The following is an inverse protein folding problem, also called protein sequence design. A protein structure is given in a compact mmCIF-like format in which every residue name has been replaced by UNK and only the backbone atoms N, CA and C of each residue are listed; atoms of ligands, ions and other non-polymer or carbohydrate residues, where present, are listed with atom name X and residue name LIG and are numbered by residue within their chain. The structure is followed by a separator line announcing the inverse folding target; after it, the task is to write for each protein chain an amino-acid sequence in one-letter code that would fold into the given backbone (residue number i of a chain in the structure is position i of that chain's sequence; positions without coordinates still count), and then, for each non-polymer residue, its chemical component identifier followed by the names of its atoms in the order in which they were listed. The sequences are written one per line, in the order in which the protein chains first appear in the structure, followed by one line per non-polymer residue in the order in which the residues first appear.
data_IF_979578857136
#
_entry.id   IF_979578857136
#
_cell.length_a   1.000
_cell.length_b   1.000
_cell.length_c   1.000
_cell.angle_alpha   90.00
_cell.angle_beta   90.00
_cell.angle_gamma   90.00
#
_symmetry.space_group_name_H-M   'P 1'
#
loop_
_entity.id
_entity.type
_entity.pdbx_description
1 polymer ?
#
# COMPACT_ATOMS: atom_id res chain seq x y z
N UNK A 1 -0.07 -18.30 -10.69
CA UNK A 1 -1.00 -18.21 -10.02
C UNK A 1 -0.60 -18.06 -8.64
N UNK A 2 -0.92 -17.29 -7.71
CA UNK A 2 -0.73 -16.92 -6.49
C UNK A 2 -1.29 -18.70 -5.43
N UNK A 3 -0.74 -18.93 -4.99
CA UNK A 3 -1.33 -19.90 -4.03
C UNK A 3 -0.93 -20.19 -2.42
N UNK A 4 -1.68 -19.94 -1.88
CA UNK A 4 -2.26 -20.29 -0.27
C UNK A 4 -2.34 -21.42 0.15
N UNK A 5 -1.70 -22.02 1.37
CA UNK A 5 -1.90 -23.42 2.28
C UNK A 5 -2.25 -22.66 3.02
N UNK A 6 -3.93 -23.20 3.53
CA UNK A 6 -3.91 -23.15 5.32
C UNK A 6 -3.89 -24.37 5.89
N UNK A 7 -3.24 -23.52 7.17
CA UNK A 7 -2.63 -25.08 7.86
C UNK A 7 -4.01 -24.58 9.13
N UNK A 8 -4.91 -25.49 9.73
CA UNK A 8 -5.78 -25.66 10.60
C UNK A 8 -5.26 -26.49 11.63
N UNK A 9 -5.04 -26.26 13.08
CA UNK A 9 -4.70 -26.92 14.23
C UNK A 9 -5.09 -26.70 15.13
N UNK A 10 -5.38 -27.37 16.31
CA UNK A 10 -5.68 -27.33 17.67
C UNK A 10 -4.60 -27.08 18.36
N UNK A 11 -4.22 -25.97 19.76
CA UNK A 11 -2.91 -26.35 20.58
C UNK A 11 -2.99 -25.60 21.38
N UNK A 12 -3.03 -26.09 22.77
CA UNK A 12 -3.40 -25.14 23.88
C UNK A 12 -1.78 -24.84 24.24
N UNK A 13 -0.82 -24.81 23.40
CA UNK A 13 0.48 -24.67 23.79
C UNK A 13 1.13 -24.15 22.38
N UNK A 14 0.12 -22.54 22.46
CA UNK A 14 0.46 -21.38 21.20
C UNK A 14 1.74 -20.97 21.26
N UNK A 15 2.46 -20.58 22.30
CA UNK A 15 3.40 -19.86 22.51
C UNK A 15 4.55 -20.77 22.13
N UNK A 16 4.34 -21.77 22.06
CA UNK A 16 5.51 -22.79 22.03
C UNK A 16 5.69 -23.09 20.26
N UNK A 17 4.42 -23.18 19.81
CA UNK A 17 4.20 -22.81 18.45
C UNK A 17 4.94 -21.74 17.65
N UNK A 18 4.74 -20.71 18.10
CA UNK A 18 4.97 -19.33 17.92
C UNK A 18 6.95 -19.32 17.60
N UNK A 19 6.80 -20.24 18.57
CA UNK A 19 8.63 -19.97 18.61
C UNK A 19 9.46 -21.17 17.63
N UNK A 20 8.11 -21.98 17.17
CA UNK A 20 8.53 -22.72 16.46
C UNK A 20 8.67 -22.23 15.10
N UNK A 21 7.54 -21.69 14.56
CA UNK A 21 7.54 -21.24 13.20
C UNK A 21 8.45 -19.31 13.20
N UNK A 22 8.73 -18.83 14.37
CA UNK A 22 9.97 -17.89 14.20
C UNK A 22 11.45 -18.79 13.75
N UNK A 23 11.19 -19.98 14.59
CA UNK A 23 12.48 -20.73 13.93
C UNK A 23 12.57 -21.23 12.65
N UNK A 24 11.48 -21.59 11.99
CA UNK A 24 11.43 -22.26 10.44
C UNK A 24 11.80 -20.39 9.70
N UNK A 25 10.99 -19.46 10.06
CA UNK A 25 11.38 -18.18 9.29
C UNK A 25 13.20 -18.20 9.36
N UNK A 26 14.04 -18.34 10.28
CA UNK A 26 14.86 -18.12 10.77
C UNK A 26 16.06 -19.15 9.59
N UNK A 27 15.49 -20.22 9.98
CA UNK A 27 16.10 -21.71 9.26
C UNK A 27 16.23 -21.27 7.70
N UNK A 28 15.01 -21.23 7.50
CA UNK A 28 14.66 -20.97 5.73
C UNK A 28 15.25 -20.17 5.14
N UNK A 29 15.51 -18.67 6.18
CA UNK A 29 15.96 -17.74 5.31
C UNK A 29 17.18 -17.75 3.97
N UNK A 30 16.50 -16.84 2.71
CA UNK A 30 16.90 -16.97 1.66
C UNK A 30 16.87 -18.08 1.06
N UNK A 31 15.92 -19.16 1.28
CA UNK A 31 15.78 -20.39 0.72
C UNK A 31 13.91 -20.87 0.11
N UNK A 32 13.34 -20.36 1.58
CA UNK A 32 11.92 -20.65 1.63
C UNK A 32 11.83 -18.90 0.32
N UNK A 33 9.86 -19.88 -0.18
CA UNK A 33 9.35 -18.87 -0.91
C UNK A 33 7.95 -18.49 -0.82
N UNK A 34 7.57 -18.71 0.72
CA UNK A 34 6.52 -17.78 1.03
C UNK A 34 6.97 -16.60 0.96
N UNK A 35 5.96 -15.73 0.92
CA UNK A 35 5.95 -14.38 0.68
C UNK A 35 4.98 -13.58 1.66
N UNK A 36 4.04 -14.12 2.31
CA UNK A 36 3.46 -13.94 3.59
C UNK A 36 3.10 -14.98 4.34
N UNK A 37 2.72 -14.68 5.67
CA UNK A 37 1.97 -15.55 6.10
C UNK A 37 1.38 -14.51 7.33
N UNK A 38 -0.25 -15.60 7.74
CA UNK A 38 -0.77 -14.77 8.97
C UNK A 38 -1.31 -16.13 9.74
N UNK A 39 -1.38 -15.95 11.09
CA UNK A 39 -1.57 -16.81 12.16
C UNK A 39 -2.70 -16.13 12.80
N UNK A 40 -3.88 -16.57 12.76
CA UNK A 40 -4.75 -16.47 14.09
C UNK A 40 -5.65 -17.17 14.73
N UNK A 41 -5.97 -16.94 15.77
CA UNK A 41 -6.72 -17.66 16.99
C UNK A 41 -8.01 -17.35 16.71
N UNK A 42 -8.64 -18.33 16.82
CA UNK A 42 -10.24 -18.08 17.21
C UNK A 42 -10.94 -17.80 18.44
N UNK A 43 -11.65 -16.64 17.86
CA UNK A 43 -12.38 -15.87 19.32
C UNK A 43 -12.90 -16.43 20.52
N UNK A 44 -13.64 -17.61 19.60
CA UNK A 44 -15.04 -18.28 20.50
C UNK A 44 -13.80 -19.67 20.98
N UNK A 45 -13.05 -19.96 20.44
CA UNK A 45 -11.99 -20.85 20.66
C UNK A 45 -10.65 -20.99 20.68
N UNK A 46 -9.71 -20.73 22.18
CA UNK A 46 -8.58 -20.25 22.06
C UNK A 46 -7.24 -21.11 21.68
N UNK A 47 -7.64 -22.47 21.73
CA UNK A 47 -6.76 -23.58 21.00
C UNK A 47 -6.75 -23.61 19.49
N UNK A 48 -7.94 -23.18 18.64
CA UNK A 48 -7.93 -23.53 17.72
C UNK A 48 -7.34 -22.48 16.98
N UNK A 49 -6.36 -22.45 16.05
CA UNK A 49 -5.19 -21.77 15.20
C UNK A 49 -5.14 -22.18 14.09
N UNK A 50 -5.12 -20.50 13.18
CA UNK A 50 -5.35 -21.11 10.90
C UNK A 50 -4.46 -20.19 11.06
N UNK A 51 -3.40 -21.11 10.26
CA UNK A 51 -2.25 -20.28 9.70
C UNK A 51 -2.18 -20.73 8.06
N UNK A 52 -2.48 -19.23 7.02
CA UNK A 52 -2.61 -19.10 6.11
C UNK A 52 -0.46 -18.47 5.89
N UNK A 53 -0.57 -19.20 4.61
CA UNK A 53 1.00 -18.85 3.97
C UNK A 53 0.74 -18.89 2.69
N UNK A 54 1.08 -17.45 2.12
CA UNK A 54 0.91 -17.42 0.95
C UNK A 54 2.13 -17.92 0.01
N UNK A 55 2.17 -18.21 -1.27
CA UNK A 55 3.39 -18.60 -2.24
C UNK A 55 3.32 -17.94 -3.59
N UNK A 56 4.08 -17.54 -4.36
CA UNK A 56 3.92 -16.93 -5.94
C UNK A 56 3.22 -18.42 -6.22
N UNK A 57 3.61 -19.18 -6.29
CA UNK A 57 3.00 -20.63 -6.81
C UNK A 57 2.94 -21.83 -6.04
N UNK A 58 1.88 -22.88 -6.42
CA UNK A 58 2.19 -23.96 -5.49
C UNK A 58 3.48 -25.06 -6.29
N UNK A 59 4.30 -24.58 -7.10
CA UNK A 59 5.69 -25.49 -6.73
C UNK A 59 6.31 -24.87 -6.25
N UNK A 60 6.33 -23.41 -6.20
CA UNK A 60 6.97 -22.97 -5.04
C UNK A 60 6.65 -23.10 -3.39
N UNK A 61 5.12 -23.91 -3.47
CA UNK A 61 4.82 -24.12 -2.43
C UNK A 61 5.74 -25.47 -1.64
N UNK A 62 5.83 -26.39 -2.91
CA UNK A 62 6.51 -27.71 -2.70
C UNK A 62 7.88 -27.95 -2.43
N UNK A 63 8.28 -26.61 -3.20
CA UNK A 63 9.97 -26.45 -3.31
C UNK A 63 10.28 -25.74 -1.46
N UNK A 64 9.46 -25.48 -1.04
CA UNK A 64 9.96 -24.73 0.19
C UNK A 64 9.48 -26.00 1.15
N UNK A 65 8.55 -26.50 0.97
CA UNK A 65 7.63 -27.79 1.73
C UNK A 65 9.00 -29.06 1.90
N UNK A 66 9.91 -28.81 1.02
CA UNK A 66 10.95 -29.98 0.56
C UNK A 66 12.05 -30.14 1.24
N UNK A 67 12.36 -28.50 1.65
CA UNK A 67 13.37 -27.89 2.60
C UNK A 67 13.65 -29.21 3.94
N UNK A 68 14.58 -29.87 4.76
CA UNK A 68 14.96 -30.48 5.40
C UNK A 68 14.42 -29.67 6.94
N UNK A 69 14.34 -28.31 6.73
CA UNK A 69 14.12 -27.47 7.64
C UNK A 69 12.90 -27.20 7.94
N UNK A 70 12.30 -27.66 7.13
CA UNK A 70 10.43 -27.50 6.76
C UNK A 70 10.04 -28.27 7.41
N UNK A 71 10.33 -29.59 6.68
CA UNK A 71 10.18 -31.35 7.54
C UNK A 71 10.02 -31.27 9.11
N UNK A 72 11.70 -30.71 9.72
CA UNK A 72 11.62 -30.74 10.98
C UNK A 72 10.87 -29.95 11.60
N UNK A 73 10.18 -28.98 11.31
CA UNK A 73 9.61 -28.02 11.82
C UNK A 73 7.80 -28.20 11.74
N UNK A 74 7.52 -29.05 10.46
CA UNK A 74 5.97 -29.74 10.82
C UNK A 74 6.15 -30.97 11.38
N UNK A 75 7.38 -31.73 12.30
CA UNK A 75 7.14 -32.63 12.89
C UNK A 75 7.28 -32.00 14.44
N UNK A 76 7.94 -30.68 14.38
CA UNK A 76 7.44 -30.10 15.87
C UNK A 76 5.95 -30.08 16.08
N UNK A 77 5.57 -29.09 15.12
CA UNK A 77 4.50 -28.89 14.77
C UNK A 77 2.68 -29.43 15.06
N UNK A 78 3.20 -30.85 14.83
CA UNK A 78 2.69 -31.90 14.98
C UNK A 78 2.82 -32.51 16.54
N UNK A 79 3.60 -32.18 16.56
CA UNK A 79 4.16 -32.57 18.02
C UNK A 79 3.47 -31.96 19.41
N UNK A 80 3.15 -30.29 18.90
CA UNK A 80 2.22 -29.37 19.52
C UNK A 80 1.13 -29.16 19.54
N UNK A 81 0.59 -30.04 18.32
CA UNK A 81 -0.79 -29.99 18.21
C UNK A 81 -1.84 -30.77 19.10
N UNK A 82 -2.83 -30.65 19.58
CA UNK A 82 -3.89 -31.75 20.38
C UNK A 82 -4.32 -32.66 19.31
N UNK A 83 -4.56 -32.41 18.09
CA UNK A 83 -5.39 -32.91 17.26
C UNK A 83 -4.00 -32.80 15.96
N UNK A 84 -4.19 -34.04 14.94
CA UNK A 84 -3.08 -33.78 13.24
C UNK A 84 -3.47 -32.47 12.98
N UNK A 85 -2.90 -31.73 12.84
CA UNK A 85 -3.34 -30.03 11.60
C UNK A 85 -3.83 -31.13 10.76
N UNK A 86 -4.85 -29.96 9.89
CA UNK A 86 -4.97 -30.19 8.43
C UNK A 86 -4.71 -29.42 7.86
N UNK A 87 -4.70 -29.93 6.30
CA UNK A 87 -3.79 -28.50 5.09
C UNK A 87 -4.48 -28.39 4.15
N UNK A 88 -4.90 -27.29 3.80
CA UNK A 88 -6.19 -26.67 2.81
C UNK A 88 -5.38 -26.18 1.46
N UNK A 89 -4.62 -26.49 0.37
CA UNK A 89 -4.05 -25.62 -0.85
C UNK A 89 -4.93 -25.19 -1.82
N UNK A 90 -4.74 -23.55 -1.75
CA UNK A 90 -6.06 -22.90 -2.19
C UNK A 90 -5.17 -22.23 -3.28
N UNK A 91 -5.65 -22.35 -4.33
CA UNK A 91 -5.41 -20.74 -5.61
C UNK A 91 -6.54 -20.22 -5.73
N UNK A 92 -5.47 -18.90 -5.34
CA UNK A 92 -6.24 -17.19 -5.36
C UNK A 92 -6.55 -16.92 -6.63
N UNK A 93 -7.83 -17.23 -6.94
CA UNK A 93 -8.80 -16.68 -7.86
C UNK A 93 -9.60 -15.18 -7.58
N UNK A 94 -8.89 -14.65 -6.25
CA UNK A 94 -9.20 -13.19 -6.04
C UNK A 94 -8.41 -12.57 -5.16
N UNK A 95 -8.08 -11.58 -5.01
CA UNK A 95 -7.02 -10.68 -4.22
C UNK A 95 -7.56 -9.57 -4.75
N UNK A 96 -7.93 -8.85 -3.24
CA UNK A 96 -8.25 -7.10 -3.66
C UNK A 96 -8.12 -6.56 -2.52
N UNK A 97 -6.85 -6.05 -2.31
CA UNK A 97 -6.66 -4.88 -1.54
C UNK A 97 -7.42 -4.03 -1.80
N UNK A 98 -8.70 -3.59 -0.39
CA UNK A 98 -9.33 -2.78 -0.86
C UNK A 98 -9.22 -1.46 -0.40
N UNK A 99 -8.25 -1.37 0.49
CA UNK A 99 -7.69 0.26 0.44
C UNK A 99 -6.82 0.59 -0.88
N UNK A 100 -6.08 0.02 -1.26
CA UNK A 100 -5.24 0.21 -2.98
C UNK A 100 -7.00 0.65 -3.98
N UNK A 101 -7.56 -0.26 -3.99
CA UNK A 101 -9.02 0.70 -4.97
C UNK A 101 -9.73 2.21 -4.24
N UNK A 102 -10.08 2.63 -3.19
CA UNK A 102 -9.85 3.85 -2.40
C UNK A 102 -8.59 4.90 -3.08
N UNK A 103 -7.42 4.38 -3.29
CA UNK A 103 -6.21 5.24 -3.71
C UNK A 103 -6.71 5.62 -5.07
N UNK A 104 -7.16 4.18 -6.03
CA UNK A 104 -7.41 4.75 -7.26
C UNK A 104 -8.65 5.56 -7.47
N UNK A 105 -9.20 5.36 -6.58
CA UNK A 105 -10.56 5.95 -6.98
C UNK A 105 -10.05 7.70 -6.72
N UNK A 106 -9.08 7.75 -5.31
CA UNK A 106 -8.97 9.35 -5.08
C UNK A 106 -7.64 9.85 -6.27
N UNK A 107 -7.17 9.05 -6.88
CA UNK A 107 -6.33 9.81 -8.01
C UNK A 107 -7.35 10.02 -9.11
N UNK A 108 -8.43 9.25 -9.85
CA UNK A 108 -9.73 9.39 -10.61
C UNK A 108 -10.07 10.75 -10.21
N UNK A 109 -10.69 10.92 -9.21
CA UNK A 109 -11.40 12.38 -8.59
C UNK A 109 -10.26 13.15 -8.93
N UNK A 110 -9.12 13.75 -8.14
CA UNK A 110 -8.36 14.53 -9.26
C UNK A 110 -7.92 14.49 -10.48
N UNK A 111 -8.00 13.48 -11.39
CA UNK A 111 -8.02 13.64 -12.73
C UNK A 111 -9.13 14.45 -13.38
N UNK A 112 -10.20 14.04 -12.52
CA UNK A 112 -11.91 14.15 -13.44
C UNK A 112 -11.98 15.78 -13.71
N UNK A 113 -12.53 16.00 -15.02
CA UNK A 113 -12.76 17.14 -15.51
C UNK A 113 -13.74 18.27 -15.06
N UNK A 114 -13.47 19.56 -14.93
CA UNK A 114 -14.36 20.16 -14.44
C UNK A 114 -14.46 20.57 -12.34
N UNK A 115 -15.33 20.22 -11.96
CA UNK A 115 -15.39 20.98 -10.30
C UNK A 115 -14.59 19.91 -9.70
N UNK A 116 -13.81 20.04 -8.87
CA UNK A 116 -13.25 18.98 -7.93
C UNK A 116 -14.93 18.26 -7.24
N UNK A 117 -14.47 16.90 -7.83
CA UNK A 117 -15.50 16.02 -6.85
C UNK A 117 -15.65 15.84 -4.96
N UNK A 118 -16.41 15.77 -4.00
CA UNK A 118 -16.65 15.72 -3.28
C UNK A 118 -15.71 14.59 -2.66
N UNK A 119 -14.83 14.87 -1.94
CA UNK A 119 -13.59 13.88 -1.23
C UNK A 119 -13.65 13.25 0.16
N UNK A 120 -15.06 13.39 0.67
CA UNK A 120 -15.75 13.48 1.98
C UNK A 120 -15.95 11.73 2.18
N UNK A 121 -15.69 11.37 0.86
CA UNK A 121 -16.19 9.71 1.54
C UNK A 121 -14.68 9.08 1.29
N UNK A 122 -13.40 9.83 0.72
CA UNK A 122 -12.53 9.31 0.57
C UNK A 122 -11.07 9.56 1.62
N UNK A 123 -11.51 11.54 2.42
CA UNK A 123 -10.64 11.38 3.03
C UNK A 123 -11.13 12.24 4.08
N UNK A 124 -10.46 11.38 5.19
CA UNK A 124 -10.88 11.99 6.87
C UNK A 124 -11.17 13.33 7.02
N UNK A 125 -12.36 13.83 8.15
CA UNK A 125 -12.13 15.51 8.10
C UNK A 125 -11.23 16.04 8.80
N UNK A 126 -10.65 15.04 9.69
CA UNK A 126 -9.22 15.89 10.38
C UNK A 126 -7.75 15.26 9.54
N UNK A 127 -7.75 15.14 8.21
CA UNK A 127 -7.21 14.25 7.81
C UNK A 127 -5.99 15.28 7.43
N UNK A 128 -4.24 14.78 7.86
CA UNK A 128 -3.18 15.76 7.42
C UNK A 128 -2.62 15.44 6.03
N UNK A 129 -1.97 16.20 5.11
CA UNK A 129 -1.24 16.33 3.96
C UNK A 129 -0.47 16.93 4.25
N UNK A 130 1.08 16.30 3.99
CA UNK A 130 2.23 16.73 4.12
C UNK A 130 2.70 16.97 2.40
N UNK A 131 3.06 17.72 2.12
CA UNK A 131 3.05 18.00 1.08
C UNK A 131 4.39 19.43 0.66
N UNK A 132 5.65 18.58 0.31
CA UNK A 132 6.92 19.73 0.04
C UNK A 132 6.96 21.19 -0.41
N UNK A 133 5.96 21.33 -1.08
CA UNK A 133 5.47 22.71 -2.07
C UNK A 133 5.26 23.22 -0.66
N UNK A 134 4.38 22.82 0.56
CA UNK A 134 3.86 23.48 1.52
C UNK A 134 5.18 23.48 2.77
N UNK A 135 5.47 24.80 2.98
CA UNK A 135 6.35 23.91 4.64
C UNK A 135 5.67 24.03 5.49
N UNK A 136 4.47 23.73 5.88
CA UNK A 136 3.71 23.19 7.28
C UNK A 136 2.69 22.44 6.42
N UNK A 137 2.46 21.63 7.60
CA UNK A 137 1.11 19.91 7.23
C UNK A 137 -0.15 20.87 7.14
N UNK A 138 -0.58 21.04 5.83
CA UNK A 138 -1.91 21.15 5.75
C UNK A 138 -3.04 20.40 6.70
N UNK A 139 -3.76 20.75 7.24
CA UNK A 139 -4.65 20.07 7.98
C UNK A 139 -6.30 20.12 8.12
N UNK A 140 -7.06 19.30 7.56
CA UNK A 140 -8.60 18.95 7.42
C UNK A 140 -9.13 19.22 5.96
N UNK A 141 -9.65 18.37 5.81
CA UNK A 141 -10.44 18.50 4.39
C UNK A 141 -10.20 19.48 4.03
N UNK A 142 -10.89 20.41 4.38
CA UNK A 142 -11.37 22.04 3.77
C UNK A 142 -10.09 22.51 2.94
N UNK A 143 -8.96 22.48 3.97
CA UNK A 143 -7.86 23.08 3.93
C UNK A 143 -6.65 22.18 2.60
N UNK A 144 -7.13 20.88 2.70
CA UNK A 144 -6.75 19.99 1.67
C UNK A 144 -7.20 20.05 0.06
N UNK A 145 -8.60 20.46 0.12
CA UNK A 145 -9.42 20.85 -1.06
C UNK A 145 -9.02 22.14 -1.67
N UNK A 146 -8.82 23.21 -0.83
CA UNK A 146 -7.64 24.38 -1.20
C UNK A 146 -6.44 24.22 -1.99
N UNK A 147 -5.54 23.07 -1.37
CA UNK A 147 -4.63 23.07 -1.83
C UNK A 147 -4.45 22.07 -3.33
N UNK A 148 -5.86 21.34 -3.82
CA UNK A 148 -5.99 20.56 -4.41
C UNK A 148 -6.12 21.60 -5.84
N UNK A 149 -7.35 22.83 -5.46
CA UNK A 149 -8.08 23.48 -6.50
C UNK A 149 -7.10 24.32 -6.61
N UNK A 150 -5.89 24.96 -6.14
CA UNK A 150 -4.72 25.80 -6.27
C UNK A 150 -3.97 24.82 -7.67
N UNK A 151 -3.70 22.85 -7.67
CA UNK A 151 -3.18 22.93 -8.57
C UNK A 151 -3.82 22.61 -9.92
N UNK A 152 -5.66 22.47 -9.67
CA UNK A 152 -6.13 22.64 -10.15
C UNK A 152 -6.38 23.56 -11.62
N UNK A 153 -6.55 25.14 -10.89
CA UNK A 153 -6.60 26.36 -11.62
C UNK A 153 -5.49 26.54 -12.19
N UNK A 154 -4.39 25.91 -11.55
CA UNK A 154 -2.77 26.52 -12.38
C UNK A 154 -2.72 25.08 -13.43
N UNK A 155 -3.24 24.56 -13.56
CA UNK A 155 -2.81 22.99 -14.27
C UNK A 155 -4.12 22.28 -15.08
N UNK A 156 -4.41 21.95 -16.29
CA UNK A 156 -5.16 20.84 -16.78
C UNK A 156 -4.64 19.62 -16.86
N UNK A 157 -4.65 19.18 -16.09
CA UNK A 157 -3.93 17.53 -15.52
C UNK A 157 -4.45 16.79 -15.52
N UNK A 158 -4.03 15.62 -15.72
CA UNK A 158 -4.02 13.98 -15.44
C UNK A 158 -2.85 13.46 -14.74
N UNK A 159 -3.77 12.05 -13.85
CA UNK A 159 -2.87 11.03 -12.95
C UNK A 159 -2.68 9.73 -13.77
N UNK A 160 -1.76 9.28 -13.69
CA UNK A 160 -1.49 8.02 -14.55
C UNK A 160 -0.57 7.23 -13.00
N UNK A 161 -1.76 6.26 -12.29
CA UNK A 161 -1.19 4.93 -11.54
C UNK A 161 -0.76 4.11 -11.58
N UNK A 162 0.96 4.29 -11.59
CA UNK A 162 2.47 3.22 -12.26
C UNK A 162 1.79 1.58 -11.33
N UNK A 163 2.12 2.00 -10.08
CA UNK A 163 2.21 0.93 -8.79
C UNK A 163 1.41 1.23 -7.95
N UNK A 164 1.06 0.24 -7.01
CA UNK A 164 0.08 0.55 -5.69
C UNK A 164 0.91 -0.52 -5.12
N UNK A 165 1.03 -0.43 -4.02
CA UNK A 165 2.07 -1.09 -3.42
C UNK A 165 1.16 -1.08 -1.21
N UNK A 166 0.26 -2.33 -1.04
CA UNK A 166 -0.80 -2.30 0.50
C UNK A 166 0.08 -2.96 1.47
N UNK A 167 -0.31 -2.42 2.15
CA UNK A 167 0.41 -2.57 3.97
C UNK A 167 -0.16 -2.46 4.70
N UNK A 168 -0.94 -3.12 5.77
CA UNK A 168 -1.70 -2.80 6.92
C UNK A 168 -2.46 -2.11 6.15
N UNK A 169 -2.34 -0.63 6.93
CA UNK A 169 -3.49 0.88 7.21
C UNK A 169 -2.94 1.53 5.83
N UNK A 170 -1.55 1.18 4.98
CA UNK A 170 -0.49 2.04 4.49
C UNK A 170 -1.30 1.54 2.88
N UNK A 171 -1.12 2.73 1.91
CA UNK A 171 -0.71 2.11 1.21
C UNK A 171 0.17 3.37 0.45
N UNK A 172 1.10 2.77 -0.84
CA UNK A 172 2.11 3.61 -1.45
C UNK A 172 1.74 3.55 -2.85
N UNK A 173 1.53 4.49 -3.29
CA UNK A 173 1.38 4.61 -4.77
C UNK A 173 2.24 5.73 -5.61
N UNK A 174 3.06 4.66 -6.69
CA UNK A 174 3.89 5.39 -7.74
C UNK A 174 2.65 6.12 -8.65
N UNK A 175 3.26 7.16 -9.24
CA UNK A 175 2.68 7.84 -10.16
C UNK A 175 3.30 8.82 -11.01
N UNK A 176 2.89 9.01 -12.23
CA UNK A 176 3.08 10.19 -13.07
C UNK A 176 1.86 11.13 -13.50
N UNK A 177 2.44 12.25 -13.42
CA UNK A 177 1.41 13.50 -13.53
C UNK A 177 1.82 14.33 -14.63
N UNK A 178 0.74 14.30 -15.67
CA UNK A 178 0.86 15.04 -16.90
C UNK A 178 0.34 16.40 -16.75
N UNK A 179 0.70 17.17 -17.31
CA UNK A 179 -0.05 18.44 -17.33
C UNK A 179 0.01 19.56 -18.35
N UNK A 180 -0.59 20.69 -18.73
CA UNK A 180 -0.87 22.05 -19.07
C UNK A 180 -0.75 22.93 -18.58
N UNK A 181 0.27 23.85 -18.25
CA UNK A 181 0.25 25.33 -17.47
C UNK A 181 -0.74 26.23 -17.70
N UNK A 182 -1.88 26.54 -17.26
CA UNK A 182 -2.79 27.18 -17.67
C UNK A 182 -3.13 28.43 -17.29
N UNK A 183 -2.77 28.40 -15.38
CA UNK A 183 -3.17 29.38 -14.72
C UNK A 183 -1.78 29.39 -13.92
N UNK A 184 -2.14 30.97 -12.77
CA UNK A 184 -0.81 30.97 -12.10
C UNK A 184 -0.71 29.70 -11.09
N UNK A 185 0.90 29.87 -11.11
CA UNK A 185 1.69 28.36 -10.24
C UNK A 185 2.71 28.88 -9.26
N UNK A 186 2.55 29.25 -8.04
CA UNK A 186 3.73 30.03 -7.46
C UNK A 186 4.40 31.08 -8.11
N UNK A 187 3.33 32.32 -8.57
CA UNK A 187 4.01 33.41 -8.87
C UNK A 187 4.61 33.53 -10.38
N UNK A 188 4.61 32.56 -10.95
CA UNK A 188 4.69 32.13 -12.61
C UNK A 188 3.57 32.31 -13.60
N UNK A 189 3.60 33.24 -14.19
CA UNK A 189 2.23 33.33 -15.27
C UNK A 189 2.24 32.04 -15.73
N UNK A 190 1.11 31.68 -16.74
CA UNK A 190 0.58 30.90 -17.63
C UNK A 190 1.03 30.45 -18.48
N UNK A 191 2.06 29.36 -18.74
CA UNK A 191 3.47 29.29 -19.64
C UNK A 191 2.86 28.50 -21.18
N UNK A 192 1.77 27.95 -21.12
CA UNK A 192 0.70 26.90 -21.92
C UNK A 192 1.84 25.64 -22.29
N UNK A 193 3.00 25.75 -21.38
CA UNK A 193 3.70 24.39 -21.57
C UNK A 193 3.11 23.04 -21.07
N UNK A 194 3.39 22.05 -21.69
CA UNK A 194 3.36 20.90 -21.48
C UNK A 194 3.98 20.08 -20.93
N UNK A 195 3.84 20.10 -19.35
CA UNK A 195 5.31 19.39 -18.22
C UNK A 195 4.63 17.98 -17.67
N UNK A 196 5.11 17.74 -17.30
CA UNK A 196 5.01 16.11 -16.78
C UNK A 196 6.28 15.69 -15.19
N UNK A 197 5.42 15.67 -14.25
CA UNK A 197 6.00 15.43 -13.04
C UNK A 197 5.68 13.99 -12.58
N UNK A 198 6.71 13.23 -11.90
CA UNK A 198 6.68 11.65 -11.05
C UNK A 198 6.73 11.97 -9.38
N UNK A 199 6.03 11.05 -9.07
CA UNK A 199 6.39 10.85 -7.36
C UNK A 199 5.74 9.89 -6.89
N UNK A 200 5.36 9.96 -5.53
CA UNK A 200 4.87 8.87 -4.86
C UNK A 200 4.35 9.17 -3.70
N UNK A 201 2.87 9.24 -3.49
CA UNK A 201 2.24 9.02 -1.70
C UNK A 201 2.10 7.93 -1.25
N UNK A 202 2.25 8.31 0.03
CA UNK A 202 2.19 7.08 1.05
C UNK A 202 0.61 7.38 2.04
N UNK A 203 0.01 7.12 1.42
CA UNK A 203 -1.55 7.13 2.30
C UNK A 203 -1.25 6.23 3.55
N UNK A 204 -1.75 6.89 4.48
CA UNK A 204 -2.57 6.60 5.73
C UNK A 204 -3.74 6.07 6.05
N UNK A 205 -4.66 5.34 6.44
CA UNK A 205 -6.15 5.07 6.56
C UNK A 205 -6.60 4.75 8.24
N UNK A 206 -8.01 5.16 8.51
CA UNK A 206 -7.95 5.35 9.65
C UNK A 206 -9.16 3.54 9.82
N UNK A 207 -9.58 3.42 10.80
CA UNK A 207 -10.62 2.51 11.09
C UNK A 207 -11.90 2.45 10.28
N UNK A 208 -12.55 3.66 10.01
CA UNK A 208 -13.41 4.04 9.17
C UNK A 208 -13.13 3.52 7.72
N UNK A 209 -12.02 3.36 7.53
CA UNK A 209 -11.55 3.16 5.99
C UNK A 209 -11.05 4.51 5.15
N UNK A 210 -11.38 5.50 5.62
CA UNK A 210 -11.02 6.69 5.14
C UNK A 210 -9.40 7.08 5.35
N UNK A 211 -8.93 8.10 4.35
CA UNK A 211 -8.02 8.32 4.66
C UNK A 211 -7.37 9.44 5.23
N UNK A 212 -6.81 9.26 6.31
CA UNK A 212 -6.43 10.23 7.79
C UNK A 212 -5.18 11.37 7.43
N UNK A 213 -4.22 10.25 6.59
CA UNK A 213 -2.30 11.12 6.14
C UNK A 213 -2.56 10.96 5.22
N UNK A 214 -1.47 11.21 4.61
CA UNK A 214 -0.64 11.83 3.27
C UNK A 214 0.31 12.17 3.33
N UNK A 215 1.57 11.53 2.52
CA UNK A 215 2.69 12.15 2.77
C UNK A 215 3.01 12.31 1.15
N UNK A 216 2.87 13.34 0.24
CA UNK A 216 3.43 13.57 -0.90
C UNK A 216 5.24 13.90 -0.88
N UNK A 217 5.55 12.92 -1.96
CA UNK A 217 6.82 12.72 -2.44
C UNK A 217 7.34 13.20 -4.15
N UNK A 218 7.26 14.31 -4.43
CA UNK A 218 7.43 14.58 -6.20
C UNK A 218 8.68 15.50 -6.43
N UNK A 219 8.62 14.92 -7.74
CA UNK A 219 9.73 16.51 -8.70
C UNK A 219 9.42 17.95 -8.87
N UNK A 220 9.63 18.35 -7.53
CA UNK A 220 9.32 19.88 -7.92
C UNK A 220 10.18 20.68 -8.88
N UNK A 221 11.80 20.05 -8.73
CA UNK A 221 12.63 21.11 -9.00
C UNK A 221 12.55 20.77 -10.72
N UNK A 222 12.16 19.80 -11.33
CA UNK A 222 11.98 19.09 -12.46
C UNK A 222 10.72 20.08 -12.65
N UNK A 223 9.92 20.16 -12.47
CA UNK A 223 8.82 20.95 -12.51
C UNK A 223 9.05 21.90 -13.13
N UNK A 224 9.22 23.13 -11.81
CA UNK A 224 10.28 24.19 -11.62
C UNK A 224 11.05 24.75 -13.62
N UNK A 225 12.01 23.58 -13.73
CA UNK A 225 12.70 23.62 -14.87
C UNK A 225 11.92 23.54 -16.20
N UNK A 226 11.06 22.72 -16.07
CA UNK A 226 10.03 23.29 -17.43
C UNK A 226 9.60 23.99 -17.62
N UNK A 227 8.92 24.31 -16.57
CA UNK A 227 7.80 25.94 -16.45
C UNK A 227 8.96 26.92 -16.87
N UNK A 228 10.54 26.95 -17.22
CA UNK A 228 11.38 27.95 -17.04
C UNK A 228 12.12 28.92 -15.92
N UNK A 229 11.42 28.97 -14.88
CA UNK A 229 11.48 29.47 -13.47
C UNK A 229 12.50 29.76 -13.02
N UNK A 230 14.17 28.64 -13.51
CA UNK A 230 15.19 28.63 -12.57
C UNK A 230 15.80 28.76 -14.06
N UNK A 231 15.82 29.43 -14.95
CA UNK A 231 16.48 30.40 -15.96
C UNK A 231 16.74 31.45 -15.28
N UNK A 232 16.00 32.05 -14.44
CA UNK A 232 16.45 33.38 -14.02
C UNK A 232 17.27 33.52 -12.74
N UNK A 233 17.56 32.52 -12.09
CA UNK A 233 18.72 32.05 -11.22
C UNK A 233 19.93 31.89 -11.34
N UNK A 234 20.20 31.50 -12.62
CA UNK A 234 21.51 32.16 -13.58
C UNK A 234 22.32 33.06 -14.00
N UNK A 235 21.59 34.29 -13.92
CA UNK A 235 21.49 35.67 -14.23
C UNK A 235 22.02 36.54 -12.44
#
# INVERSE_FOLDING_TARGET
MTFVQLIDCRTSRFEEMNRLLDSWVEKTGGRRTATHAVVGKDRSDGAHVVELVEFPSYEEAMRTSNLPETDEVFRGLVALCDELPTFTDLDVVRDEPLRATVVRRFYGTLTAAGELPPLNDLIDEDCHSHDPVNPQVTIGLDAIRRDFRMWRDAFDASFTVEDLMAQGDRVCARWTWTATHRGEFLGIAPTGKRVTMTGMTVFRFGANGRITELWWQHDQLGLLQQLGALDELEQ
#
